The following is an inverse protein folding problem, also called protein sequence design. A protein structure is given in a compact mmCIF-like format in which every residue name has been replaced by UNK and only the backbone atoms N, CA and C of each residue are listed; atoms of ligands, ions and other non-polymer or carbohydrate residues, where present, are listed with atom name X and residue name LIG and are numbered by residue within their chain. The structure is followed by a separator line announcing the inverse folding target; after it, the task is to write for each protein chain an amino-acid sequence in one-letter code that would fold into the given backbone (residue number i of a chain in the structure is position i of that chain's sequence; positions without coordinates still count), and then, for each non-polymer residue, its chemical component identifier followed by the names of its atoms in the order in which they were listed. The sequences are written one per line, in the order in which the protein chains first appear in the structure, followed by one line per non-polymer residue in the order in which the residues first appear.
data_IF_686753243349
#
_entry.id   IF_686753243349
#
_cell.length_a   1.000
_cell.length_b   1.000
_cell.length_c   1.000
_cell.angle_alpha   90.00
_cell.angle_beta   90.00
_cell.angle_gamma   90.00
#
_symmetry.space_group_name_H-M   'P 1'
#
loop_
_entity.id
_entity.type
_entity.pdbx_description
1 polymer ?
#
# COMPACT_ATOMS: atom_id res chain seq x y z
N UNK A 1 18.58 23.44 8.82
CA UNK A 1 17.52 23.15 8.06
C UNK A 1 16.83 21.50 9.19
N UNK A 2 15.59 21.90 9.49
CA UNK A 2 14.95 20.74 9.87
C UNK A 2 14.11 19.52 8.64
N UNK A 3 15.17 18.54 8.75
CA UNK A 3 14.27 17.59 7.86
C UNK A 3 12.86 17.48 8.29
N UNK A 4 11.56 17.73 7.89
CA UNK A 4 10.22 17.36 7.78
C UNK A 4 10.29 16.01 8.50
N UNK A 5 10.25 15.81 9.16
CA UNK A 5 10.17 14.41 10.01
C UNK A 5 9.03 13.60 9.05
N UNK A 6 9.49 12.73 8.38
CA UNK A 6 8.99 11.57 7.61
C UNK A 6 7.44 11.32 8.61
N UNK A 7 6.62 11.87 8.13
CA UNK A 7 5.27 11.29 9.33
C UNK A 7 5.20 9.64 8.43
N UNK A 8 5.27 9.35 9.37
CA UNK A 8 5.02 7.90 9.90
C UNK A 8 3.89 7.66 10.08
N UNK A 9 3.05 7.25 8.85
CA UNK A 9 1.47 7.03 9.17
C UNK A 9 1.32 5.67 9.13
N UNK A 10 0.70 5.40 10.10
CA UNK A 10 -0.07 4.09 10.52
C UNK A 10 -0.85 3.47 9.30
N UNK A 11 -0.75 2.12 9.40
CA UNK A 11 -1.93 1.19 8.38
C UNK A 11 -3.27 1.22 9.83
N UNK A 12 -4.26 1.13 9.49
CA UNK A 12 -5.41 1.38 10.23
C UNK A 12 -5.79 -0.45 10.11
N UNK A 13 -5.87 -0.61 8.97
CA UNK A 13 -6.39 -1.76 8.76
C UNK A 13 -5.91 -2.31 6.78
N UNK A 14 -6.57 -3.45 6.60
CA UNK A 14 -6.16 -3.68 5.48
C UNK A 14 -6.96 -5.53 5.15
N UNK A 15 -7.20 -5.70 3.67
CA UNK A 15 -7.84 -6.65 3.09
C UNK A 15 -7.86 -6.85 1.76
N UNK A 16 -7.78 -7.91 1.59
CA UNK A 16 -7.75 -9.21 2.32
C UNK A 16 -6.52 -8.99 3.01
N UNK A 17 -6.07 -9.87 4.15
CA UNK A 17 -5.23 -10.64 4.64
C UNK A 17 -3.64 -11.47 4.15
N UNK A 18 -4.13 -11.92 3.10
CA UNK A 18 -3.47 -13.39 2.15
C UNK A 18 -4.31 -12.89 0.77
N UNK A 19 -2.88 -13.57 -0.33
CA UNK A 19 -3.22 -14.21 -1.18
C UNK A 19 -2.63 -15.14 -1.86
N UNK A 20 -3.18 -15.45 -3.05
CA UNK A 20 -2.31 -16.97 -3.86
C UNK A 20 -1.09 -16.59 -4.15
N UNK A 21 -0.26 -17.42 -4.56
CA UNK A 21 1.22 -17.01 -4.98
C UNK A 21 1.12 -16.71 -5.73
N UNK A 22 0.30 -16.58 -7.00
CA UNK A 22 -0.06 -16.38 -8.38
C UNK A 22 -0.29 -14.37 -8.19
N UNK A 23 -0.13 -14.44 -7.01
CA UNK A 23 -0.45 -12.56 -6.89
C UNK A 23 -1.77 -12.36 -7.73
N UNK A 24 -1.91 -10.64 -7.63
CA UNK A 24 -2.65 -10.32 -8.86
C UNK A 24 -3.90 -9.96 -7.88
N UNK A 25 -4.51 -10.03 -6.73
CA UNK A 25 -5.37 -9.87 -5.73
C UNK A 25 -5.11 -8.41 -5.32
N UNK A 26 -6.23 -7.86 -5.14
CA UNK A 26 -6.43 -6.49 -4.99
C UNK A 26 -6.40 -6.13 -3.48
N UNK A 27 -5.74 -5.31 -3.08
CA UNK A 27 -5.45 -5.33 -1.32
C UNK A 27 -6.16 -3.30 -1.32
N UNK A 28 -6.84 -3.53 -0.58
CA UNK A 28 -7.32 -2.15 -0.05
C UNK A 28 -6.44 -1.94 1.27
N UNK A 29 -5.98 -0.77 1.96
CA UNK A 29 -5.35 -0.02 2.66
C UNK A 29 -5.85 0.49 3.25
N UNK A 30 -6.10 0.98 4.84
CA UNK A 30 -6.80 1.90 5.07
C UNK A 30 -5.71 2.82 6.42
N UNK A 31 -5.89 4.14 5.96
CA UNK A 31 -5.01 4.99 7.02
C UNK A 31 -4.98 6.36 6.51
N UNK A 32 -4.18 7.25 7.71
CA UNK A 32 -4.41 8.64 6.90
C UNK A 32 -3.79 8.91 5.62
N UNK A 33 -3.65 8.44 5.33
CA UNK A 33 -3.62 8.87 3.40
C UNK A 33 -4.67 10.23 2.88
N UNK A 34 -4.32 11.92 2.58
CA UNK A 34 -5.04 12.06 1.83
C UNK A 34 -4.66 13.02 0.79
N UNK A 35 -3.80 12.93 0.01
CA UNK A 35 -3.50 13.74 -0.94
C UNK A 35 -3.16 12.79 -2.18
N UNK A 36 -4.15 13.09 -2.87
CA UNK A 36 -4.46 11.89 -4.20
C UNK A 36 -2.97 12.08 -5.28
N UNK A 37 -2.34 13.69 -5.09
CA UNK A 37 -1.66 13.87 -5.97
C UNK A 37 -0.02 13.23 -5.45
N UNK A 38 -0.28 12.98 -4.29
CA UNK A 38 1.13 11.91 -3.68
C UNK A 38 1.57 10.91 -4.96
N UNK A 39 2.56 10.04 -4.76
CA UNK A 39 2.54 9.05 -5.40
C UNK A 39 3.18 8.04 -4.33
N UNK A 40 1.62 7.48 -4.16
CA UNK A 40 1.54 5.57 -3.23
C UNK A 40 2.15 4.63 -3.93
N UNK A 41 2.94 3.67 -3.07
CA UNK A 41 3.42 2.23 -3.29
C UNK A 41 3.22 1.75 -2.15
N UNK A 42 3.21 0.36 -2.43
CA UNK A 42 2.50 -0.95 -1.50
C UNK A 42 4.38 -1.47 -1.63
N UNK A 43 4.82 -1.86 -0.57
CA UNK A 43 5.80 -2.92 -0.51
C UNK A 43 5.19 -3.81 0.15
N UNK A 44 5.16 -5.21 -0.30
CA UNK A 44 4.80 -6.31 -0.59
C UNK A 44 6.54 -6.93 -0.35
N UNK A 45 6.80 -7.24 1.41
CA UNK A 45 8.05 -7.78 1.51
C UNK A 45 9.28 -6.47 0.85
N UNK A 46 9.79 -7.16 -0.33
CA UNK A 46 10.56 -6.05 -1.05
C UNK A 46 10.27 -5.38 -2.37
N UNK A 47 9.05 -5.87 -2.69
CA UNK A 47 8.59 -5.69 -4.08
C UNK A 47 7.88 -4.56 -3.95
N UNK A 48 7.86 -3.44 -4.72
CA UNK A 48 7.36 -2.36 -4.48
C UNK A 48 6.61 -2.03 -5.68
N UNK A 49 4.76 -1.73 -5.63
CA UNK A 49 3.91 -2.36 -6.24
C UNK A 49 3.21 -0.56 -6.52
N UNK A 50 2.61 0.13 -7.57
CA UNK A 50 1.96 1.36 -6.96
C UNK A 50 0.86 1.27 -6.86
N UNK A 51 0.60 2.31 -6.35
CA UNK A 51 -0.68 2.11 -5.40
C UNK A 51 -1.42 3.62 -5.55
N UNK A 52 -2.63 3.47 -5.73
CA UNK A 52 -3.79 4.27 -6.27
C UNK A 52 -4.75 4.56 -4.89
N UNK A 53 -5.14 6.02 -4.46
CA UNK A 53 -5.67 6.51 -3.50
C UNK A 53 -7.35 6.41 -3.94
N UNK A 54 -7.64 6.01 -3.72
CA UNK A 54 -9.27 5.42 -4.45
C UNK A 54 -10.20 6.28 -3.54
N UNK A 55 -9.90 6.73 -2.63
CA UNK A 55 -10.45 8.02 -1.87
C UNK A 55 -10.09 8.48 -0.21
N UNK A 56 -10.25 9.53 0.14
CA UNK A 56 -9.45 10.08 1.15
C UNK A 56 -9.57 9.05 2.21
N UNK A 57 -8.51 8.56 2.74
CA UNK A 57 -8.11 7.29 3.63
C UNK A 57 -7.70 5.42 3.34
N UNK A 58 -8.28 5.42 1.91
CA UNK A 58 -7.85 4.16 1.27
C UNK A 58 -7.45 4.30 0.29
N UNK A 59 -6.16 3.62 0.63
CA UNK A 59 -5.54 3.36 -0.85
C UNK A 59 -5.90 1.86 -1.16
N UNK A 60 -5.33 1.12 -2.89
CA UNK A 60 -5.71 0.43 -3.54
C UNK A 60 -4.51 -0.15 -4.25
N UNK A 61 -3.94 -1.32 -3.81
CA UNK A 61 -2.71 -1.90 -4.74
C UNK A 61 -3.20 -3.31 -4.99
N UNK A 62 -2.41 -3.88 -6.17
CA UNK A 62 -2.53 -5.27 -6.27
C UNK A 62 -1.04 -5.83 -6.31
N UNK A 63 -1.68 -6.99 -5.36
CA UNK A 63 -0.07 -7.95 -4.71
C UNK A 63 1.21 -8.68 -5.77
N UNK A 64 2.36 -8.38 -6.01
CA UNK A 64 2.92 -9.18 -6.77
C UNK A 64 2.29 -10.37 -7.19
N UNK A 65 2.74 -11.40 -7.93
CA UNK A 65 3.21 -12.67 -8.00
C UNK A 65 4.16 -12.83 -6.95
N UNK A 66 4.10 -14.05 -6.48
CA UNK A 66 5.75 -14.54 -5.77
C UNK A 66 6.21 -15.75 -6.05
N UNK A 67 6.70 -16.52 -6.07
CA UNK A 67 7.34 -17.80 -6.70
C UNK A 67 7.56 -18.17 -5.00
N UNK A 68 6.77 -19.12 -4.49
CA UNK A 68 6.68 -19.60 -3.35
C UNK A 68 7.83 -19.35 -2.76
N UNK A 69 7.81 -19.07 -1.31
CA UNK A 69 9.10 -18.77 -0.30
C UNK A 69 8.83 -20.07 0.20
#
# INVERSE_FOLDING_TARGET
MLQPSARVFMVTDYSPEWSYPEGGVKVLITGPWQEASNNYSCLFDQISVPASLIQPGVLRCYCPGEETG
#
